data_IF_532528605773
#
_entry.id   IF_532528605773
#
_cell.length_a   1.000
_cell.length_b   1.000
_cell.length_c   1.000
_cell.angle_alpha   90.00
_cell.angle_beta   90.00
_cell.angle_gamma   90.00
#
_symmetry.space_group_name_H-M   'P 1'
#
loop_
_entity.id
_entity.type
_entity.pdbx_description
1 polymer ?
#
# COMPACT_ATOMS: atom_id res chain seq x y z
N UNK A 1 5.18 19.72 -31.81
CA UNK A 1 6.39 19.23 -30.74
C UNK A 1 5.46 19.48 -29.56
N UNK A 2 4.40 18.13 -29.22
CA UNK A 2 3.57 18.24 -28.09
C UNK A 2 4.95 18.07 -26.94
N UNK A 3 4.98 19.07 -25.91
CA UNK A 3 5.53 18.96 -24.67
C UNK A 3 5.02 17.67 -23.96
N UNK A 4 6.22 16.89 -23.66
CA UNK A 4 5.66 15.77 -22.70
C UNK A 4 4.93 16.42 -21.35
N UNK A 5 3.74 16.15 -20.96
CA UNK A 5 3.72 16.28 -19.40
C UNK A 5 4.58 16.65 -18.42
N UNK A 6 5.02 17.87 -17.58
CA UNK A 6 6.02 17.82 -16.89
C UNK A 6 5.44 16.64 -15.54
N UNK A 7 6.61 15.76 -15.05
CA UNK A 7 6.14 14.30 -13.88
C UNK A 7 5.60 15.53 -12.95
N UNK A 8 4.98 15.16 -12.14
CA UNK A 8 4.69 15.80 -10.98
C UNK A 8 5.58 15.51 -9.53
N UNK A 9 5.44 16.44 -8.69
CA UNK A 9 6.73 16.52 -7.87
C UNK A 9 5.23 15.11 -6.30
N UNK A 10 6.68 14.10 -6.14
CA UNK A 10 5.59 13.35 -5.03
C UNK A 10 6.06 14.01 -3.46
N UNK A 11 4.50 13.88 -2.87
CA UNK A 11 4.84 14.05 -1.36
C UNK A 11 4.54 12.91 -0.54
N UNK A 12 5.80 11.89 -0.36
CA UNK A 12 5.25 10.91 0.89
C UNK A 12 4.39 11.27 1.75
N UNK A 13 3.56 11.08 2.26
CA UNK A 13 2.97 11.61 3.73
C UNK A 13 3.30 10.05 4.98
N UNK A 14 4.44 10.35 5.89
CA UNK A 14 4.44 9.78 6.64
C UNK A 14 6.01 9.36 6.66
N UNK A 15 7.19 9.67 7.39
CA UNK A 15 8.25 9.43 7.38
C UNK A 15 8.57 8.61 8.39
N UNK A 16 8.10 7.59 8.69
CA UNK A 16 8.95 5.90 9.20
C UNK A 16 8.79 5.36 8.09
N UNK A 17 9.39 4.12 8.54
CA UNK A 17 9.70 3.17 7.76
C UNK A 17 9.37 2.45 6.48
N UNK A 18 7.72 2.54 6.49
CA UNK A 18 7.01 2.73 5.42
C UNK A 18 7.15 3.53 4.33
N UNK A 19 7.36 4.85 5.06
CA UNK A 19 7.60 6.05 4.12
C UNK A 19 8.42 5.80 3.39
N UNK A 20 10.32 5.34 4.13
CA UNK A 20 11.46 5.16 3.18
C UNK A 20 11.03 4.01 2.09
N UNK A 21 10.08 2.96 2.05
CA UNK A 21 10.01 2.14 1.48
C UNK A 21 9.03 2.73 0.01
N UNK A 22 7.86 3.72 0.04
CA UNK A 22 7.30 4.08 -0.82
C UNK A 22 8.54 5.53 -0.98
N UNK A 23 9.18 5.97 -0.17
CA UNK A 23 10.12 7.13 -1.13
C UNK A 23 11.14 6.17 -2.48
N UNK A 24 11.67 5.14 -1.66
CA UNK A 24 12.39 4.46 -2.52
C UNK A 24 11.75 3.62 -3.57
N UNK A 25 10.73 3.11 -3.52
CA UNK A 25 9.73 2.67 -5.09
C UNK A 25 9.94 3.70 -5.51
N UNK A 26 9.62 4.95 -5.51
CA UNK A 26 8.39 6.17 -5.90
C UNK A 26 10.44 6.89 -6.82
N UNK A 27 10.85 7.10 -6.28
CA UNK A 27 12.69 7.16 -6.77
C UNK A 27 12.78 6.52 -7.70
N UNK A 28 13.11 4.95 -7.83
CA UNK A 28 13.11 4.02 -8.47
C UNK A 28 12.31 3.80 -9.99
N UNK A 29 11.16 4.25 -9.35
CA UNK A 29 10.28 4.09 -10.91
C UNK A 29 10.65 5.32 -11.82
N UNK A 30 10.85 6.37 -11.65
CA UNK A 30 11.21 7.40 -12.11
C UNK A 30 10.08 8.08 -12.46
N UNK A 31 8.76 7.92 -12.35
CA UNK A 31 7.55 8.12 -12.19
C UNK A 31 7.31 9.95 -11.99
N UNK A 32 8.17 10.45 -11.21
CA UNK A 32 8.13 11.47 -10.43
C UNK A 32 8.95 12.39 -10.95
N UNK A 33 9.36 13.97 -10.76
CA UNK A 33 10.35 14.86 -10.94
C UNK A 33 10.87 14.98 -9.50
N UNK A 34 10.15 14.85 -8.79
CA UNK A 34 10.75 14.99 -7.31
C UNK A 34 10.39 13.94 -6.11
N UNK A 35 10.94 13.77 -4.94
CA UNK A 35 9.98 13.05 -4.36
C UNK A 35 10.80 14.02 -2.76
N UNK A 36 9.97 14.32 -1.95
CA UNK A 36 9.72 14.70 -0.96
C UNK A 36 8.98 14.11 0.30
N UNK A 37 9.42 14.04 1.48
CA UNK A 37 8.34 13.58 2.60
C UNK A 37 7.86 14.79 3.68
N UNK A 38 6.88 14.37 4.03
CA UNK A 38 5.85 15.06 5.09
C UNK A 38 5.61 13.97 6.45
N UNK A 39 5.59 14.77 7.42
CA UNK A 39 4.61 14.17 8.82
C UNK A 39 4.01 15.05 9.67
N UNK A 40 3.53 14.44 10.82
CA UNK A 40 2.77 15.16 11.35
C UNK A 40 3.68 15.16 12.72
N UNK A 41 4.19 14.53 12.93
CA UNK A 41 5.45 14.71 14.35
C UNK A 41 6.72 15.60 13.54
N UNK A 42 6.72 16.81 14.28
CA UNK A 42 7.28 17.79 13.97
C UNK A 42 8.89 17.49 14.77
N UNK A 43 9.13 16.08 15.08
CA UNK A 43 10.62 16.12 15.36
C UNK A 43 11.40 15.36 13.96
N UNK A 44 10.76 15.01 13.30
CA UNK A 44 10.94 14.83 12.07
C UNK A 44 11.30 15.95 10.74
N UNK A 45 10.82 17.05 11.18
CA UNK A 45 11.05 18.13 9.69
C UNK A 45 12.58 18.31 10.12
N UNK A 46 13.18 18.88 8.95
CA UNK A 46 14.28 19.49 8.65
C UNK A 46 14.91 18.19 8.56
N UNK A 47 15.11 17.16 8.67
CA UNK A 47 15.99 15.86 8.27
C UNK A 47 15.44 15.68 7.31
N UNK A 48 15.92 14.47 6.62
CA UNK A 48 16.19 13.22 5.70
C UNK A 48 15.06 12.13 6.43
N UNK A 49 14.32 11.40 4.88
CA UNK A 49 13.80 10.36 5.10
C UNK A 49 14.58 9.44 4.30
N UNK A 50 15.20 9.96 3.54
CA UNK A 50 16.35 8.78 2.76
C UNK A 50 17.10 10.19 2.30
N UNK A 51 18.31 9.65 1.80
CA UNK A 51 19.54 10.87 1.33
C UNK A 51 18.63 11.41 -0.03
N UNK A 52 18.85 12.54 0.24
CA UNK A 52 17.74 13.78 -1.33
C UNK A 52 16.31 13.85 -0.84
N UNK A 53 15.71 12.89 -0.26
CA UNK A 53 14.31 13.03 0.44
C UNK A 53 14.12 14.15 1.82
N UNK A 54 14.47 15.12 1.25
CA UNK A 54 14.03 16.18 2.67
C UNK A 54 12.59 15.83 3.17
N UNK A 55 12.60 15.85 5.19
CA UNK A 55 11.25 15.89 5.73
C UNK A 55 10.60 17.23 5.59
N UNK A 56 9.59 17.84 5.13
CA UNK A 56 9.06 19.10 5.59
C UNK A 56 7.70 18.92 6.27
N UNK A 57 7.51 20.04 7.07
CA UNK A 57 6.33 20.50 7.64
C UNK A 57 4.68 20.09 6.81
N UNK A 58 3.86 19.90 6.65
CA UNK A 58 2.67 19.54 6.04
C UNK A 58 2.39 20.68 5.17
N UNK A 59 2.51 21.54 5.74
CA UNK A 59 2.17 23.56 5.04
C UNK A 59 3.34 23.45 4.57
N UNK A 60 4.27 23.63 4.51
CA UNK A 60 5.82 23.55 3.63
C UNK A 60 5.41 22.99 2.47
N UNK A 61 5.28 21.70 2.40
CA UNK A 61 5.11 20.37 1.20
C UNK A 61 3.61 20.95 0.74
N UNK A 62 2.72 21.16 1.27
CA UNK A 62 1.30 21.57 0.55
C UNK A 62 1.63 22.87 -0.52
N UNK A 63 2.41 23.86 -0.13
CA UNK A 63 3.28 25.33 -0.10
C UNK A 63 3.83 25.07 -1.65
N UNK A 64 4.62 23.81 -2.18
CA UNK A 64 5.12 23.85 -2.90
C UNK A 64 4.76 23.84 -3.98
N UNK A 65 5.49 24.55 -5.37
CA UNK A 65 5.13 25.18 -6.58
C UNK A 65 5.07 23.96 -7.91
N UNK A 66 4.23 23.91 -8.66
CA UNK A 66 3.82 22.93 -9.67
C UNK A 66 2.93 21.91 -9.23
N UNK A 67 2.68 21.41 -10.61
CA UNK A 67 1.59 19.73 -10.47
C UNK A 67 2.22 18.66 -9.16
N UNK A 68 1.23 18.48 -7.98
CA UNK A 68 2.08 17.69 -7.51
C UNK A 68 0.73 16.67 -7.12
N UNK A 69 1.50 15.70 -6.59
CA UNK A 69 0.76 14.16 -6.29
C UNK A 69 1.12 13.71 -4.98
N UNK A 70 0.10 13.12 -4.20
CA UNK A 70 0.33 12.53 -2.95
C UNK A 70 0.58 11.03 -2.77
N UNK A 71 1.00 10.54 -1.63
CA UNK A 71 0.91 9.00 -1.29
C UNK A 71 1.33 8.91 0.09
N UNK A 72 -0.10 8.41 0.71
CA UNK A 72 -0.15 8.30 2.26
C UNK A 72 0.87 6.94 2.76
N UNK A 73 1.95 7.08 2.75
CA UNK A 73 2.69 5.70 3.26
C UNK A 73 2.54 5.46 4.93
N UNK A 74 1.52 4.51 5.24
CA UNK A 74 1.29 4.66 6.65
C UNK A 74 1.28 3.19 6.52
N UNK A 75 1.18 2.58 7.28
CA UNK A 75 1.49 0.78 7.24
C UNK A 75 -0.30 0.69 7.78
N UNK A 76 -0.79 0.88 8.90
CA UNK A 76 -2.05 0.97 9.71
C UNK A 76 -3.44 1.34 8.19
N UNK A 77 -4.01 0.41 8.43
CA UNK A 77 -5.39 0.40 7.36
C UNK A 77 -5.90 2.20 7.70
N UNK A 78 -6.77 1.82 8.41
CA UNK A 78 -8.07 2.94 8.52
C UNK A 78 -7.03 4.56 8.67
N UNK A 79 -5.49 4.49 9.62
CA UNK A 79 -4.99 5.88 9.51
C UNK A 79 -4.48 5.86 8.32
N UNK A 80 -4.35 5.27 7.22
CA UNK A 80 -3.43 5.59 5.95
C UNK A 80 -5.04 5.93 4.97
N UNK A 81 -6.25 5.23 5.31
CA UNK A 81 -7.58 6.15 4.69
C UNK A 81 -7.92 7.46 5.16
N UNK A 82 -7.70 7.52 6.45
CA UNK A 82 -8.76 8.92 7.41
C UNK A 82 -8.00 9.91 6.63
N UNK A 83 -5.85 9.66 6.56
CA UNK A 83 -5.23 10.59 6.28
C UNK A 83 -4.96 10.57 4.56
N UNK A 84 -5.40 9.82 4.11
CA UNK A 84 -5.70 10.09 2.60
C UNK A 84 -6.91 11.00 2.46
N UNK A 85 -8.11 11.13 3.42
CA UNK A 85 -9.35 12.22 3.20
C UNK A 85 -8.54 13.27 3.58
N UNK A 86 -7.77 13.88 4.29
CA UNK A 86 -7.60 14.93 5.07
C UNK A 86 -6.43 15.23 3.83
N UNK A 87 -5.70 14.20 3.24
CA UNK A 87 -4.82 15.31 2.41
C UNK A 87 -5.32 15.38 0.53
N UNK A 88 -6.86 15.57 0.37
CA UNK A 88 -7.16 15.22 -0.79
C UNK A 88 -7.13 16.61 -1.25
N UNK A 89 -6.92 17.73 -0.53
CA UNK A 89 -6.81 19.07 -0.80
C UNK A 89 -5.53 19.15 -1.57
N UNK A 90 -4.91 18.77 -0.89
CA UNK A 90 -2.84 19.32 -1.12
C UNK A 90 -2.93 18.48 -2.68
N UNK A 91 -3.04 16.90 -2.97
CA UNK A 91 -3.14 16.49 -4.39
C UNK A 91 -3.97 15.34 -5.03
N UNK A 92 -3.91 15.17 -5.46
CA UNK A 92 -4.22 13.54 -5.82
C UNK A 92 -3.54 12.37 -5.45
N UNK A 93 -4.22 11.30 -4.77
CA UNK A 93 -3.43 10.13 -4.49
C UNK A 93 -2.65 9.37 -5.77
N UNK A 94 -1.37 9.19 -5.40
CA UNK A 94 -0.07 8.68 -6.83
C UNK A 94 -0.13 7.31 -5.87
N UNK A 95 0.06 6.66 -7.27
CA UNK A 95 -0.18 5.04 -7.45
C UNK A 95 1.21 4.89 -7.28
N UNK A 96 2.15 4.46 -6.69
CA UNK A 96 3.62 3.73 -7.00
C UNK A 96 3.61 2.59 -7.49
N UNK A 97 4.49 2.38 -8.19
CA UNK A 97 5.42 0.91 -8.60
C UNK A 97 6.04 0.75 -8.39
N UNK A 98 7.14 -0.37 -8.06
CA UNK A 98 8.44 -0.65 -8.31
C UNK A 98 8.96 -1.28 -9.36
N UNK A 99 9.89 -0.57 -10.49
CA UNK A 99 10.19 -0.99 -11.57
C UNK A 99 10.28 -2.82 -11.69
N UNK A 100 10.91 -3.26 -10.27
CA UNK A 100 10.87 -4.78 -10.49
C UNK A 100 9.81 -5.52 -9.99
N UNK A 101 8.38 -5.05 -9.97
CA UNK A 101 7.17 -5.44 -9.52
C UNK A 101 6.66 -5.84 -11.47
N UNK A 102 6.07 -7.44 -11.23
CA UNK A 102 5.47 -7.67 -12.19
C UNK A 102 4.03 -7.60 -12.10
N UNK A 103 3.84 -6.56 -13.02
CA UNK A 103 2.19 -6.38 -12.96
C UNK A 103 1.45 -6.11 -14.50
N UNK A 104 0.41 -7.32 -14.49
CA UNK A 104 -0.19 -7.64 -15.85
C UNK A 104 -0.93 -6.38 -16.67
N UNK A 105 -1.14 -6.27 -17.96
CA UNK A 105 -1.43 -4.76 -18.58
C UNK A 105 -2.89 -5.17 -18.62
N UNK A 106 -3.37 -6.55 -18.14
CA UNK A 106 -4.60 -6.56 -17.41
C UNK A 106 -5.47 -5.88 -16.68
N UNK A 107 -4.42 -6.27 -15.32
CA UNK A 107 -4.70 -5.74 -13.98
C UNK A 107 -5.64 -4.14 -13.88
N UNK A 108 -6.54 -3.78 -12.89
CA UNK A 108 -6.88 -2.73 -12.69
C UNK A 108 -6.41 -2.34 -11.38
N UNK A 109 -5.72 -1.37 -11.28
CA UNK A 109 -5.27 -0.66 -10.49
C UNK A 109 -5.77 0.61 -10.07
N UNK A 110 -6.15 0.90 -9.05
CA UNK A 110 -6.63 2.19 -8.57
C UNK A 110 -5.79 3.16 -7.66
N UNK A 111 -6.33 5.28 -7.90
CA UNK A 111 -5.34 5.43 -7.23
C UNK A 111 -4.61 5.11 -5.67
N UNK A 112 -3.67 5.98 -5.20
CA UNK A 112 -3.01 5.74 -4.01
C UNK A 112 -2.42 4.35 -3.50
N UNK A 113 -2.08 3.12 -4.85
CA UNK A 113 -1.36 1.75 -4.44
C UNK A 113 0.06 1.94 -4.14
N UNK A 114 -0.25 0.66 -3.30
CA UNK A 114 1.91 0.90 -3.32
C UNK A 114 2.04 -0.53 -3.78
N UNK A 115 2.86 -0.50 -4.48
CA UNK A 115 3.15 -2.19 -5.04
C UNK A 115 4.61 -1.98 -5.16
N UNK A 116 5.67 -2.62 -4.22
CA UNK A 116 7.11 -2.62 -4.17
C UNK A 116 7.48 -3.84 -4.51
N UNK A 117 8.81 -3.43 -4.61
CA UNK A 117 9.59 -4.50 -5.03
C UNK A 117 9.68 -6.25 -5.41
N UNK A 118 9.96 -6.62 -6.56
CA UNK A 118 9.51 -7.85 -6.12
C UNK A 118 7.92 -8.49 -6.23
N UNK A 119 6.90 -7.52 -6.33
CA UNK A 119 5.64 -8.20 -6.01
C UNK A 119 4.97 -9.01 -7.54
N UNK A 120 3.89 -9.54 -7.39
CA UNK A 120 3.21 -9.83 -8.45
C UNK A 120 1.83 -9.75 -7.91
N UNK A 121 1.44 -9.44 -9.60
CA UNK A 121 -0.31 -8.67 -9.84
C UNK A 121 -0.66 -9.42 -10.55
N UNK A 122 -1.49 -10.34 -10.94
CA UNK A 122 -2.01 -11.71 -12.10
C UNK A 122 -2.73 -10.93 -12.48
N UNK A 123 -3.28 -11.64 -14.28
CA UNK A 123 -3.74 -11.05 -14.91
C UNK A 123 -5.11 -10.78 -14.73
N UNK A 124 -6.20 -10.09 -14.64
CA UNK A 124 -7.61 -9.54 -14.73
C UNK A 124 -7.69 -9.08 -13.05
N UNK A 125 -6.57 -9.14 -12.27
CA UNK A 125 -6.55 -8.75 -10.71
C UNK A 125 -7.37 -7.30 -10.36
N UNK A 126 -7.59 -7.04 -9.33
CA UNK A 126 -8.27 -5.75 -9.33
C UNK A 126 -7.90 -5.35 -7.87
N UNK A 127 -7.32 -4.11 -8.05
CA UNK A 127 -6.62 -3.63 -6.76
C UNK A 127 -7.61 -2.49 -6.60
N UNK A 128 -8.38 -2.14 -5.24
CA UNK A 128 -8.81 -0.70 -4.92
C UNK A 128 -8.06 0.56 -4.38
N UNK A 129 -8.30 1.11 -4.26
CA UNK A 129 -7.64 2.66 -3.60
C UNK A 129 -6.93 2.03 -2.55
N UNK A 130 -5.57 2.88 -2.56
CA UNK A 130 -4.95 2.75 -1.61
C UNK A 130 -4.32 1.73 -0.94
N UNK A 131 -4.67 0.63 -1.83
CA UNK A 131 -3.84 -0.69 -1.36
C UNK A 131 -2.44 -0.99 -1.51
N UNK A 132 -1.60 -1.71 -0.53
CA UNK A 132 -0.24 -2.07 -0.53
C UNK A 132 -0.74 -3.30 -0.70
N UNK A 133 0.29 -3.72 -1.54
CA UNK A 133 0.83 -5.13 -2.01
C UNK A 133 2.58 -4.82 -2.03
N UNK A 134 3.03 -5.67 -0.88
CA UNK A 134 4.15 -5.43 -0.31
C UNK A 134 5.21 -6.58 -0.73
N UNK A 135 6.27 -6.26 -0.24
CA UNK A 135 7.46 -6.66 -0.98
C UNK A 135 7.43 -8.52 -1.25
N UNK A 136 7.72 -8.72 -2.42
CA UNK A 136 7.39 -10.02 -3.13
C UNK A 136 6.59 -10.65 -2.64
N UNK A 137 4.85 -10.11 -2.51
CA UNK A 137 3.64 -10.56 -2.12
C UNK A 137 3.07 -10.99 -3.95
N UNK A 138 2.18 -11.70 -3.72
CA UNK A 138 1.81 -12.19 -4.90
C UNK A 138 -0.05 -11.97 -5.14
N UNK A 139 -0.72 -11.63 -5.52
CA UNK A 139 -1.99 -11.18 -6.13
C UNK A 139 -2.21 -12.27 -7.35
N UNK A 140 -2.95 -13.17 -7.31
CA UNK A 140 -2.63 -14.01 -8.73
C UNK A 140 -4.00 -13.68 -9.42
N UNK A 141 -3.96 -14.35 -10.44
CA UNK A 141 -5.10 -14.04 -11.17
C UNK A 141 -6.41 -13.63 -10.94
N UNK A 142 -7.46 -12.82 -11.01
CA UNK A 142 -8.58 -12.15 -11.08
C UNK A 142 -9.02 -12.34 -9.42
N UNK A 143 -7.66 -11.90 -8.33
CA UNK A 143 -7.82 -11.53 -6.91
C UNK A 143 -8.40 -10.19 -7.20
N UNK A 144 -9.60 -10.25 -6.23
CA UNK A 144 -10.22 -8.51 -6.10
C UNK A 144 -9.68 -8.53 -4.55
N UNK A 145 -8.99 -7.10 -4.41
CA UNK A 145 -8.61 -6.48 -3.53
C UNK A 145 -8.54 -5.03 -2.71
N UNK A 146 -9.76 -5.07 -2.03
CA UNK A 146 -10.78 -4.12 -1.47
C UNK A 146 -9.72 -2.57 -0.69
N UNK A 147 -10.46 -1.79 -0.98
CA UNK A 147 -9.95 -0.51 -0.70
C UNK A 147 -8.96 -0.36 0.77
N UNK A 148 -8.02 -0.25 0.90
CA UNK A 148 -7.14 0.51 1.70
C UNK A 148 -6.87 -1.06 2.52
N UNK A 149 -6.90 -2.04 2.23
CA UNK A 149 -6.34 -3.36 2.04
C UNK A 149 -4.94 -3.43 2.28
N UNK A 150 -4.00 -4.08 2.91
CA UNK A 150 -2.35 -4.77 2.81
C UNK A 150 -2.71 -6.19 3.03
N UNK A 151 -1.89 -6.32 1.36
CA UNK A 151 -0.80 -7.51 1.53
C UNK A 151 0.43 -7.45 1.57
N UNK A 152 0.61 -8.03 2.86
CA UNK A 152 2.37 -7.91 3.47
C UNK A 152 3.09 -8.40 2.86
N UNK A 153 4.33 -8.36 3.59
CA UNK A 153 5.57 -8.66 2.67
C UNK A 153 5.51 -10.41 2.50
N UNK A 154 6.08 -10.78 1.08
CA UNK A 154 5.50 -11.89 0.99
C UNK A 154 4.44 -13.29 1.41
N UNK A 155 3.29 -12.53 1.09
CA UNK A 155 2.04 -12.92 1.07
C UNK A 155 1.86 -13.58 0.07
N UNK A 156 0.81 -14.98 -0.24
CA UNK A 156 0.55 -15.39 -1.29
C UNK A 156 -1.05 -15.03 -1.21
N UNK A 157 -1.53 -14.69 -2.30
CA UNK A 157 -2.97 -15.19 -3.05
C UNK A 157 -3.17 -15.95 -4.17
N UNK A 158 -3.49 -17.43 -4.08
CA UNK A 158 -4.23 -17.64 -4.68
C UNK A 158 -5.30 -17.14 -5.82
N UNK A 159 -5.36 -18.20 -7.23
CA UNK A 159 -6.50 -17.10 -8.22
C UNK A 159 -8.02 -17.08 -7.39
N UNK A 160 -8.55 -15.83 -7.84
CA UNK A 160 -10.06 -15.29 -7.30
C UNK A 160 -10.05 -15.72 -6.06
N UNK A 161 -8.72 -15.20 -4.80
CA UNK A 161 -9.32 -14.63 -3.92
C UNK A 161 -9.85 -12.96 -3.62
N UNK A 162 -10.71 -13.32 -2.37
CA UNK A 162 -10.84 -12.02 -2.38
C UNK A 162 -10.18 -11.38 -1.40
N UNK A 163 -9.92 -10.23 -0.79
CA UNK A 163 -9.88 -9.31 0.15
C UNK A 163 -10.42 -7.90 0.40
N UNK A 164 -11.34 -7.99 1.39
CA UNK A 164 -12.23 -7.10 1.64
C UNK A 164 -11.58 -5.85 2.10
N UNK A 165 -12.29 -4.46 2.12
CA UNK A 165 -11.53 -3.50 2.55
C UNK A 165 -10.87 -3.39 4.46
N UNK A 166 -9.92 -2.74 3.89
CA UNK A 166 -9.05 -2.70 5.35
C UNK A 166 -8.23 -3.58 5.77
N UNK A 167 -8.78 -4.98 5.06
CA UNK A 167 -8.17 -6.04 5.61
C UNK A 167 -6.76 -6.20 5.61
N UNK A 168 -5.88 -7.25 6.56
CA UNK A 168 -4.77 -7.55 6.76
C UNK A 168 -4.02 -8.97 6.31
N UNK A 169 -3.54 -9.02 5.47
CA UNK A 169 -3.13 -10.59 5.21
C UNK A 169 -1.65 -10.29 5.45
N UNK A 170 -1.44 -11.29 6.65
CA UNK A 170 -0.31 -11.27 7.87
C UNK A 170 1.06 -11.52 6.74
N UNK A 171 2.46 -11.10 7.00
CA UNK A 171 3.47 -11.35 6.00
C UNK A 171 3.72 -13.03 5.97
N UNK A 172 4.37 -13.44 4.41
CA UNK A 172 4.80 -14.78 4.50
C UNK A 172 2.99 -15.32 4.69
N UNK A 173 2.01 -15.27 5.09
CA UNK A 173 0.80 -15.90 4.95
C UNK A 173 0.26 -16.59 3.01
N UNK A 174 -0.21 -17.31 3.67
CA UNK A 174 -0.74 -17.93 2.27
C UNK A 174 -2.42 -18.17 2.18
N UNK A 175 -3.10 -17.63 1.24
CA UNK A 175 -4.27 -17.94 0.97
C UNK A 175 -5.21 -18.42 0.09
N UNK A 176 -5.81 -19.59 0.02
CA UNK A 176 -5.94 -20.96 -1.22
C UNK A 176 -6.82 -20.40 -2.01
N UNK A 177 -7.32 -20.59 -3.20
CA UNK A 177 -7.95 -20.05 -4.39
C UNK A 177 -9.51 -19.79 -4.18
N UNK A 178 -9.84 -18.76 -4.64
CA UNK A 178 -11.45 -18.47 -4.23
C UNK A 178 -11.95 -18.49 -2.87
N UNK A 179 -11.01 -17.79 -1.81
CA UNK A 179 -11.38 -17.58 -0.74
C UNK A 179 -11.48 -16.53 -0.06
N UNK A 180 -12.37 -15.83 0.77
CA UNK A 180 -12.31 -14.70 1.17
C UNK A 180 -11.94 -13.89 2.29
N UNK A 181 -11.32 -13.13 2.21
CA UNK A 181 -10.34 -12.36 4.05
C UNK A 181 -11.66 -11.51 3.93
N UNK A 182 -12.65 -11.15 5.12
CA UNK A 182 -13.44 -10.68 5.39
C UNK A 182 -12.96 -9.04 5.96
N UNK A 183 -14.02 -7.90 5.65
CA UNK A 183 -13.66 -6.84 5.71
C UNK A 183 -12.62 -6.48 7.32
N UNK A 184 -11.62 -5.26 7.13
CA UNK A 184 -11.21 -4.93 8.73
C UNK A 184 -10.68 -6.09 9.49
N UNK A 185 -10.27 -7.38 8.66
CA UNK A 185 -9.98 -8.67 9.13
C UNK A 185 -8.44 -8.77 8.87
N UNK A 186 -7.97 -9.66 10.07
CA UNK A 186 -6.33 -9.86 9.54
C UNK A 186 -5.66 -11.40 10.02
N UNK A 187 -5.68 -11.89 9.02
CA UNK A 187 -4.71 -13.39 8.79
C UNK A 187 -3.74 -12.88 9.55
N UNK A 188 -2.88 -13.50 10.22
CA UNK A 188 -1.20 -13.43 11.09
C UNK A 188 -0.50 -13.93 9.87
N UNK A 189 0.40 -13.27 10.30
CA UNK A 189 2.14 -13.61 9.81
C UNK A 189 2.04 -15.32 9.83
N UNK A 190 2.63 -16.12 8.15
CA UNK A 190 3.13 -17.03 8.11
C UNK A 190 2.12 -17.98 8.54
N UNK A 191 0.11 -17.47 8.44
CA UNK A 191 -0.65 -18.24 8.29
C UNK A 191 -1.34 -18.81 6.96
N UNK A 192 -1.85 -20.16 6.93
CA UNK A 192 -2.48 -20.92 6.08
C UNK A 192 -4.29 -20.40 6.12
N UNK A 193 -4.67 -19.85 4.90
CA UNK A 193 -6.18 -19.79 5.36
C UNK A 193 -6.76 -20.67 4.21
N UNK A 194 -7.35 -21.65 4.91
CA UNK A 194 -8.62 -22.73 3.68
C UNK A 194 -9.58 -22.46 3.95
N UNK A 195 -10.34 -21.79 4.35
CA UNK A 195 -11.86 -21.19 4.77
C UNK A 195 -11.98 -19.94 4.71
N UNK A 196 -13.12 -19.47 4.65
CA UNK A 196 -13.25 -18.10 4.43
C UNK A 196 -13.04 -16.98 5.84
N UNK A 197 -12.38 -16.08 5.77
CA UNK A 197 -12.01 -14.77 7.14
C UNK A 197 -13.26 -14.64 7.52
N UNK A 198 -14.21 -14.46 8.45
CA UNK A 198 -14.82 -13.23 8.47
C UNK A 198 -14.47 -12.21 8.73
N UNK A 199 -15.54 -10.88 8.87
CA UNK A 199 -15.45 -9.44 8.57
C UNK A 199 -14.76 -9.20 10.49
N UNK A 200 -13.72 -8.71 10.70
CA UNK A 200 -13.42 -8.08 11.89
C UNK A 200 -12.59 -8.73 12.89
N UNK A 201 -12.56 -10.59 12.32
CA UNK A 201 -11.72 -11.40 12.99
C UNK A 201 -10.29 -11.09 12.82
N UNK A 202 -9.28 -12.07 13.57
CA UNK A 202 -8.32 -12.47 13.57
C UNK A 202 -7.81 -13.77 13.92
N UNK A 203 -7.10 -14.23 12.92
CA UNK A 203 -7.08 -15.45 12.68
C UNK A 203 -5.38 -15.84 12.47
N UNK A 204 -5.39 -16.88 13.02
CA UNK A 204 -3.64 -16.84 12.58
C UNK A 204 -2.63 -18.69 12.78
N UNK A 205 -1.98 -19.37 12.08
CA UNK A 205 -1.24 -20.30 12.20
C UNK A 205 -1.73 -21.01 11.13
N UNK A 206 -1.12 -22.55 11.37
CA UNK A 206 -1.16 -23.78 10.04
C UNK A 206 -2.45 -24.75 10.32
N UNK A 207 -3.65 -25.18 9.98
CA UNK A 207 -4.33 -24.13 9.30
C UNK A 207 -4.43 -22.95 10.16
N UNK A 208 -4.73 -21.58 9.25
CA UNK A 208 -5.26 -20.64 10.53
C UNK A 208 -6.84 -20.75 11.10
N UNK A 209 -6.65 -20.31 12.55
CA UNK A 209 -8.03 -20.49 13.30
C UNK A 209 -7.70 -19.10 14.00
N UNK A 210 -9.29 -18.76 14.70
CA UNK A 210 -9.70 -17.96 15.57
C UNK A 210 -8.32 -17.62 16.51
N UNK A 211 -7.63 -16.12 16.85
CA UNK A 211 -6.94 -16.12 18.01
C UNK A 211 -8.05 -15.88 19.01
N UNK A 212 -7.80 -16.50 20.15
CA UNK A 212 -8.52 -16.04 21.43
C UNK A 212 -7.91 -14.87 21.60
N UNK A 213 -8.89 -13.74 22.05
CA UNK A 213 -8.66 -12.51 22.51
C UNK A 213 -7.99 -12.59 24.29
N UNK A 214 -6.67 -12.57 24.09
CA UNK A 214 -6.25 -12.38 25.81
C UNK A 214 -7.43 -10.97 26.20
N UNK A 215 -8.10 -11.89 27.27
CA UNK A 215 -8.50 -11.31 28.15
C UNK A 215 -7.62 -10.08 28.79
N UNK A 216 -7.81 -8.89 28.69
CA UNK A 216 -7.40 -7.82 28.51
C UNK A 216 -7.63 -7.88 30.53
#
# INVERSE_FOLDING_TARGET
>A
MSASPKKPLLIVFGAGGHGRVAADAAMASGAFSRVVASDRNAATWGGELLPGVPVLSPQVAAALPGPRAVHVAIGDNPMRRDEAARLASVGPLATIVHPSASVAASARIQPGCLITAQCVVGPMAELGIGVIVNHGAVVDHDCRIGAWAHVAPGARLGGAVQVDEAALVGAGSTVLRNLRVGAGSTLGAGAVLLQDLPDGEAWAGVPARPLERACA
#
